data_IF_045059077760
#
_entry.id   IF_045059077760
#
_cell.length_a   1.000
_cell.length_b   1.000
_cell.length_c   1.000
_cell.angle_alpha   90.00
_cell.angle_beta   90.00
_cell.angle_gamma   90.00
#
_symmetry.space_group_name_H-M   'P 1'
#
loop_
_entity.id
_entity.type
_entity.pdbx_description
1 polymer ?
#
# COMPACT_ATOMS: atom_id res chain seq x y z
N UNK A 1 -12.37 -14.31 7.07
CA UNK A 1 -10.85 -13.72 6.82
C UNK A 1 -11.15 -12.70 6.67
N UNK A 2 -10.96 -11.15 6.84
CA UNK A 2 -11.14 -10.09 5.90
C UNK A 2 -10.08 -10.24 5.00
N UNK A 3 -10.31 -10.13 3.69
CA UNK A 3 -9.51 -9.72 2.50
C UNK A 3 -9.40 -8.33 2.16
N UNK A 4 -8.58 -8.42 0.98
CA UNK A 4 -8.69 -7.11 0.55
C UNK A 4 -7.76 -7.10 -0.88
N UNK A 5 -7.51 -6.11 -1.68
CA UNK A 5 -6.36 -5.99 -2.58
C UNK A 5 -5.57 -5.24 -3.04
N UNK A 6 -4.54 -5.36 -2.95
CA UNK A 6 -3.17 -4.31 -3.38
C UNK A 6 -3.29 -3.52 -4.99
N UNK A 7 -3.25 -2.76 -5.36
CA UNK A 7 -2.29 -1.96 -7.10
C UNK A 7 -0.43 -1.78 -6.93
N UNK A 8 -0.04 -2.61 -7.55
CA UNK A 8 1.45 -2.50 -7.93
C UNK A 8 0.88 -1.17 -8.90
N UNK A 9 1.35 -0.11 -8.13
CA UNK A 9 2.02 1.17 -9.36
C UNK A 9 2.67 1.29 -10.34
N UNK A 10 2.78 1.61 -11.07
CA UNK A 10 3.45 1.81 -12.14
C UNK A 10 3.94 3.46 -12.29
N UNK A 11 5.23 3.98 -13.18
CA UNK A 11 5.60 5.59 -13.26
C UNK A 11 5.09 5.17 -14.50
N UNK A 12 4.20 4.27 -15.23
CA UNK A 12 4.65 4.29 -16.96
C UNK A 12 2.96 4.79 -17.48
N UNK A 13 1.91 4.73 -16.08
CA UNK A 13 0.81 4.97 -16.77
C UNK A 13 0.21 6.40 -15.24
N UNK A 14 -0.87 6.91 -16.37
CA UNK A 14 -1.34 8.19 -14.98
C UNK A 14 -2.14 7.07 -13.91
N UNK A 15 -2.06 7.85 -13.02
CA UNK A 15 -2.87 7.34 -12.20
C UNK A 15 -4.09 7.47 -11.97
N UNK A 16 -5.42 7.92 -12.82
CA UNK A 16 -6.41 7.94 -13.28
C UNK A 16 -6.50 6.43 -14.11
N UNK A 17 -5.53 6.43 -14.88
CA UNK A 17 -6.10 4.83 -15.54
C UNK A 17 -5.72 3.53 -14.65
N UNK A 18 -4.72 3.80 -13.82
CA UNK A 18 -4.31 2.34 -12.76
C UNK A 18 -5.67 2.23 -11.81
N UNK A 19 -6.21 3.82 -11.24
CA UNK A 19 -7.27 3.76 -10.50
C UNK A 19 -8.69 2.84 -11.18
N UNK A 20 -8.96 3.75 -12.30
CA UNK A 20 -9.91 2.55 -12.74
C UNK A 20 -9.93 1.13 -12.90
N UNK A 21 -8.36 0.66 -13.82
CA UNK A 21 -8.37 -0.74 -13.71
C UNK A 21 -8.49 -1.02 -12.24
N UNK A 22 -8.12 -0.65 -11.16
CA UNK A 22 -8.22 -1.60 -9.76
C UNK A 22 -10.07 -1.15 -9.36
N UNK A 23 -10.65 -0.27 -9.60
CA UNK A 23 -12.24 0.20 -9.35
C UNK A 23 -12.90 -0.78 -10.57
N UNK A 24 -12.49 -1.04 -10.99
CA UNK A 24 -13.18 -2.33 -12.27
C UNK A 24 -12.73 -3.76 -11.99
N UNK A 25 -12.03 -3.97 -11.21
CA UNK A 25 -11.36 -5.36 -10.97
C UNK A 25 -11.95 -5.32 -9.86
N UNK A 26 -11.87 -4.72 -8.89
CA UNK A 26 -12.26 -4.60 -7.35
C UNK A 26 -12.99 -4.76 -6.70
N UNK A 27 -13.84 -6.05 -6.60
CA UNK A 27 -15.47 -5.91 -6.52
C UNK A 27 -15.61 -4.72 -4.62
N UNK A 28 -16.85 -3.83 -4.85
CA UNK A 28 -16.76 -3.11 -3.36
C UNK A 28 -17.59 -4.01 -2.39
N UNK A 29 -16.98 -4.87 -1.40
CA UNK A 29 -17.92 -5.84 -0.82
C UNK A 29 -17.96 -5.15 0.62
N UNK A 30 -18.66 -5.89 1.47
CA UNK A 30 -19.17 -5.01 3.02
C UNK A 30 -17.36 -5.65 3.79
N UNK A 31 -17.30 -5.18 4.87
CA UNK A 31 -15.89 -5.98 5.90
C UNK A 31 -14.35 -6.18 4.86
N UNK A 32 -14.60 -5.73 3.44
CA UNK A 32 -13.29 -5.37 3.48
C UNK A 32 -12.08 -4.54 3.84
N UNK A 33 -11.06 -4.99 4.00
CA UNK A 33 -10.56 -3.43 4.38
C UNK A 33 -10.01 -2.32 3.24
N UNK A 34 -9.21 -1.20 4.21
CA UNK A 34 -9.60 -0.62 2.75
C UNK A 34 -7.67 -0.41 1.63
N UNK A 35 -8.04 -0.27 0.61
CA UNK A 35 -7.74 -0.63 -0.49
C UNK A 35 -6.02 0.09 -0.58
N UNK A 36 -5.28 -1.05 -0.97
CA UNK A 36 -3.73 -0.90 -0.84
C UNK A 36 -2.92 -0.38 -2.38
N UNK A 37 -2.34 0.73 -2.36
CA UNK A 37 -1.09 0.85 -3.14
C UNK A 37 -0.23 0.43 -2.88
N UNK A 38 0.68 -0.20 -3.89
CA UNK A 38 1.93 -0.59 -3.35
C UNK A 38 2.96 -0.18 -4.50
N UNK A 39 3.61 0.56 -3.33
CA UNK A 39 4.77 1.97 -3.89
C UNK A 39 6.41 1.14 -3.85
N UNK A 40 6.72 0.48 -4.62
CA UNK A 40 8.49 0.38 -4.92
C UNK A 40 8.36 0.85 -6.20
N UNK A 41 10.02 0.30 -5.93
CA UNK A 41 10.89 0.60 -7.18
C UNK A 41 10.93 -0.62 -8.06
N UNK A 42 10.60 -1.36 -7.25
CA UNK A 42 10.73 -2.80 -8.68
C UNK A 42 9.39 -2.67 -9.40
N UNK A 43 9.43 -3.85 -10.82
CA UNK A 43 8.89 -3.73 -11.61
C UNK A 43 8.56 -2.38 -12.35
N UNK A 44 9.11 -1.66 -12.35
CA UNK A 44 8.71 0.08 -13.01
C UNK A 44 9.58 -0.07 -14.18
N UNK A 45 9.07 0.93 -15.05
CA UNK A 45 9.47 1.01 -16.21
C UNK A 45 11.55 2.23 -16.58
N UNK A 46 11.77 1.16 -17.02
CA UNK A 46 13.69 1.61 -16.87
C UNK A 46 13.20 3.50 -17.18
N UNK A 47 12.31 3.84 -17.71
CA UNK A 47 12.66 5.22 -18.26
C UNK A 47 11.12 5.93 -17.71
N UNK A 48 10.60 6.30 -16.91
CA UNK A 48 10.01 7.02 -16.33
C UNK A 48 10.07 8.64 -16.78
N UNK A 49 9.89 9.29 -17.59
CA UNK A 49 9.82 10.72 -17.89
C UNK A 49 9.22 11.85 -16.91
N UNK A 50 8.47 11.20 -16.31
CA UNK A 50 7.98 12.24 -15.18
C UNK A 50 8.53 12.36 -14.12
N UNK A 51 8.85 13.68 -13.60
CA UNK A 51 9.39 13.93 -12.25
C UNK A 51 8.89 13.19 -11.22
N UNK A 52 9.54 13.25 -9.82
CA UNK A 52 9.40 13.06 -8.91
C UNK A 52 7.92 13.39 -8.15
N UNK A 53 7.96 15.32 -8.94
CA UNK A 53 6.44 15.94 -8.04
C UNK A 53 4.96 14.97 -9.19
N UNK A 54 5.35 15.09 -10.20
CA UNK A 54 4.66 14.21 -11.22
C UNK A 54 3.99 12.96 -10.80
N UNK A 55 5.26 11.81 -10.64
CA UNK A 55 4.87 10.37 -9.65
C UNK A 55 4.08 11.19 -8.81
N UNK A 56 4.31 12.18 -7.47
CA UNK A 56 3.72 12.48 -6.76
C UNK A 56 2.39 12.26 -6.82
N UNK A 57 2.15 13.65 -8.08
CA UNK A 57 0.64 13.59 -8.48
C UNK A 57 -0.31 12.58 -8.82
N UNK A 58 -0.03 11.94 -9.80
CA UNK A 58 -0.16 10.45 -10.42
C UNK A 58 -0.95 9.52 -8.99
N UNK A 59 0.20 9.37 -7.76
CA UNK A 59 -0.15 9.36 -6.58
C UNK A 59 -1.54 9.45 -5.91
N UNK A 60 -1.69 10.53 -6.21
CA UNK A 60 -3.08 11.37 -5.45
C UNK A 60 -3.43 11.88 -6.36
N UNK A 61 -3.24 11.19 -7.56
CA UNK A 61 -4.67 11.08 -8.29
C UNK A 61 -5.65 9.84 -7.88
N UNK A 62 -4.63 8.60 -7.83
CA UNK A 62 -5.06 7.31 -7.64
C UNK A 62 -5.63 7.32 -6.25
N UNK A 63 -4.99 7.50 -5.21
CA UNK A 63 -5.28 7.98 -4.09
C UNK A 63 -6.82 8.66 -3.69
N UNK A 64 -6.90 9.14 -4.26
CA UNK A 64 -8.35 10.43 -4.26
C UNK A 64 -9.12 9.61 -4.75
N UNK A 65 -9.07 8.74 -5.71
CA UNK A 65 -10.00 8.08 -6.93
C UNK A 65 -10.89 7.16 -5.89
N UNK A 66 -9.70 6.21 -5.62
CA UNK A 66 -9.92 4.87 -4.99
C UNK A 66 -10.60 5.11 -3.57
N UNK A 67 -9.99 6.37 -2.34
CA UNK A 67 -10.96 6.71 -1.56
C UNK A 67 -12.25 7.24 -1.60
N UNK A 68 -12.69 7.57 -2.54
CA UNK A 68 -14.48 8.32 -3.00
C UNK A 68 -14.75 7.01 -3.25
N UNK A 69 -14.23 6.06 -4.09
CA UNK A 69 -15.05 4.70 -4.83
C UNK A 69 -15.23 3.61 -3.53
N UNK A 70 -14.40 3.61 -2.49
CA UNK A 70 -14.33 2.51 -1.53
C UNK A 70 -15.02 3.30 -0.26
N UNK A 71 -14.34 4.49 0.14
CA UNK A 71 -15.28 5.05 1.16
C UNK A 71 -14.12 5.20 2.47
N UNK A 72 -13.05 4.41 2.01
CA UNK A 72 -12.03 4.07 3.09
C UNK A 72 -10.73 4.97 2.40
N UNK A 73 -10.23 5.14 3.51
CA UNK A 73 -8.27 5.54 2.60
C UNK A 73 -7.56 4.62 2.86
N UNK A 74 -7.17 4.98 1.47
CA UNK A 74 -5.73 4.15 1.04
C UNK A 74 -5.34 3.92 1.64
N UNK A 75 -4.49 2.56 2.08
CA UNK A 75 -3.06 2.14 2.77
C UNK A 75 -1.91 2.37 1.95
N UNK A 76 -1.35 3.05 2.18
CA UNK A 76 0.30 3.02 1.23
C UNK A 76 0.95 2.08 1.65
N UNK A 77 1.48 0.41 1.03
CA UNK A 77 2.73 -0.36 0.90
C UNK A 77 3.66 0.21 0.44
N UNK A 78 4.80 0.49 1.28
CA UNK A 78 6.36 0.59 0.85
C UNK A 78 7.44 -0.21 1.58
N UNK A 79 8.81 0.06 0.29
CA UNK A 79 9.93 -0.16 0.81
C UNK A 79 10.29 0.89 1.49
N UNK A 80 11.34 1.11 2.04
CA UNK A 80 11.97 1.85 3.23
C UNK A 80 12.72 2.82 1.49
N UNK A 81 13.04 2.41 0.94
CA UNK A 81 13.85 3.34 -0.29
C UNK A 81 12.77 4.31 -1.26
N UNK A 82 11.71 3.66 -1.41
CA UNK A 82 10.82 4.46 -2.06
C UNK A 82 9.83 5.39 -0.97
N UNK A 83 9.85 4.97 0.48
CA UNK A 83 8.93 5.75 1.77
C UNK A 83 10.14 7.53 1.92
N UNK A 84 11.53 6.88 2.21
CA UNK A 84 12.38 8.09 2.18
C UNK A 84 12.94 8.65 1.02
N UNK A 85 12.84 8.78 -0.19
CA UNK A 85 12.58 9.20 -1.32
C UNK A 85 11.13 10.11 -1.82
N UNK A 86 9.63 9.09 -1.57
CA UNK A 86 8.45 10.35 -1.79
C UNK A 86 7.83 10.55 -0.66
N UNK A 87 7.79 10.07 0.34
CA UNK A 87 6.83 10.00 1.17
C UNK A 87 6.96 10.46 2.58
N UNK A 88 8.45 11.25 3.15
CA UNK A 88 8.72 11.23 4.27
C UNK A 88 7.75 13.03 4.77
N UNK A 89 6.72 13.55 3.83
CA UNK A 89 6.65 15.22 4.32
C UNK A 89 5.59 14.72 3.11
N UNK A 90 4.91 13.72 2.85
CA UNK A 90 3.94 13.30 1.84
C UNK A 90 3.12 12.40 2.41
N UNK A 91 1.50 12.62 2.42
CA UNK A 91 0.26 11.34 2.56
C UNK A 91 0.73 11.22 3.88
N UNK A 92 0.62 11.68 5.15
CA UNK A 92 0.23 11.57 6.74
C UNK A 92 -0.63 11.07 6.96
N UNK A 93 -1.63 11.45 6.47
CA UNK A 93 -3.47 10.89 6.64
C UNK A 93 -3.35 9.49 6.30
N UNK A 94 -2.34 9.12 5.26
CA UNK A 94 -2.71 7.25 4.65
C UNK A 94 -2.19 6.48 5.77
N UNK A 95 -2.57 5.40 6.31
CA UNK A 95 -2.11 4.64 6.80
C UNK A 95 -0.76 3.69 5.82
N UNK A 96 0.27 3.48 6.70
CA UNK A 96 1.09 2.77 6.25
C UNK A 96 1.33 1.14 6.23
N UNK A 97 2.03 0.45 5.41
CA UNK A 97 2.48 -0.84 5.25
C UNK A 97 3.74 -0.86 4.66
N UNK A 98 4.66 -0.82 5.87
CA UNK A 98 6.18 -0.64 5.41
C UNK A 98 6.96 -2.19 5.93
N UNK A 99 7.49 -2.39 4.04
CA UNK A 99 8.32 -3.66 4.22
C UNK A 99 9.58 -2.96 4.82
N UNK A 100 9.82 -4.61 5.96
CA UNK A 100 11.42 -4.38 6.21
C UNK A 100 11.56 -5.98 6.66
N UNK A 101 12.10 -6.54 5.91
CA UNK A 101 12.65 -8.13 6.12
C UNK A 101 13.45 -8.11 6.96
N UNK A 102 14.32 -7.20 7.44
CA UNK A 102 15.49 -7.81 8.18
C UNK A 102 15.45 -7.72 9.90
N UNK A 103 14.53 -6.17 10.38
CA UNK A 103 14.14 -5.95 11.54
C UNK A 103 13.06 -5.38 11.40
N UNK A 104 12.55 -4.80 12.87
CA UNK A 104 11.71 -4.26 13.41
C UNK A 104 11.28 -2.52 12.33
N UNK A 105 11.14 -2.05 11.78
CA UNK A 105 10.56 -0.67 11.31
C UNK A 105 10.86 0.48 11.85
N UNK A 106 12.00 0.73 11.75
CA UNK A 106 12.29 2.62 12.32
C UNK A 106 12.09 3.39 11.46
N UNK A 107 10.85 4.06 11.34
CA UNK A 107 10.21 4.83 10.35
C UNK A 107 11.05 6.27 10.62
N UNK A 108 11.67 6.57 9.29
CA UNK A 108 12.48 8.04 9.57
C UNK A 108 10.99 8.94 9.32
N UNK A 109 11.03 9.83 10.48
CA UNK A 109 10.13 10.73 11.04
C UNK A 109 9.31 10.64 11.40
N UNK A 110 8.11 11.23 12.31
CA UNK A 110 7.15 10.77 13.25
C UNK A 110 6.35 10.22 13.01
N UNK A 111 6.82 9.52 12.25
CA UNK A 111 5.41 8.53 11.32
C UNK A 111 5.12 6.92 12.21
N UNK A 112 4.59 6.26 12.56
CA UNK A 112 4.11 5.04 12.60
C UNK A 112 3.37 3.79 11.84
N UNK A 113 3.68 3.02 11.36
CA UNK A 113 3.11 2.09 10.85
C UNK A 113 1.74 1.33 10.78
N UNK A 114 0.88 1.02 10.08
CA UNK A 114 -0.45 0.25 10.35
C UNK A 114 0.24 -1.20 9.98
N UNK A 115 1.07 -1.69 9.16
CA UNK A 115 1.50 -2.89 9.15
C UNK A 115 2.51 -3.05 8.58
N UNK A 116 3.45 -3.85 8.87
CA UNK A 116 4.50 -4.36 8.54
C UNK A 116 5.07 -5.95 7.95
N UNK A 117 5.76 -5.77 6.87
CA UNK A 117 5.81 -7.18 6.37
C UNK A 117 7.14 -7.45 6.87
N UNK A 118 7.01 -8.55 7.06
CA UNK A 118 8.52 -8.74 8.01
C UNK A 118 9.05 -10.30 7.63
N UNK A 119 8.60 -10.86 6.81
CA UNK A 119 9.20 -12.04 5.82
C UNK A 119 8.42 -12.17 4.40
N UNK A 120 9.04 -12.29 3.79
CA UNK A 120 8.96 -12.41 1.84
C UNK A 120 9.75 -13.95 1.85
N UNK A 121 9.81 -14.97 2.45
CA UNK A 121 9.81 -16.23 2.94
C UNK A 121 9.30 -16.98 3.38
N UNK A 122 8.30 -16.68 4.23
CA UNK A 122 7.68 -17.43 4.55
C UNK A 122 6.96 -18.36 4.90
N UNK A 123 6.30 -19.90 5.41
CA UNK A 123 5.60 -20.73 5.20
C UNK A 123 4.42 -20.64 6.57
N UNK A 124 3.09 -21.19 5.70
CA UNK A 124 1.89 -21.06 5.92
C UNK A 124 0.93 -22.31 5.38
N UNK A 125 0.39 -22.73 6.87
CA UNK A 125 -0.28 -24.01 6.43
C UNK A 125 -1.61 -23.20 5.21
N UNK A 126 -1.36 -24.14 4.34
CA UNK A 126 -2.51 -23.92 3.12
C UNK A 126 -1.45 -23.30 1.57
N UNK A 127 -0.50 -22.93 1.95
CA UNK A 127 -0.06 -21.72 0.81
C UNK A 127 1.66 -23.09 0.88
N UNK A 128 1.73 -23.30 -0.60
CA UNK A 128 3.03 -24.60 -0.62
C UNK A 128 4.31 -23.75 -1.14
N UNK A 129 3.93 -22.67 -1.78
CA UNK A 129 5.11 -21.66 -1.68
C UNK A 129 5.73 -20.62 -1.00
N UNK A 130 6.92 -19.75 -1.37
CA UNK A 130 6.88 -18.64 -0.38
C UNK A 130 6.02 -17.72 -0.11
N UNK A 131 5.54 -16.83 0.80
CA UNK A 131 4.49 -16.00 1.22
C UNK A 131 5.38 -14.86 2.12
N UNK A 132 4.59 -13.59 1.48
CA UNK A 132 4.70 -12.70 2.58
C UNK A 132 4.06 -12.92 3.79
N UNK A 133 4.61 -12.38 4.60
CA UNK A 133 4.23 -12.65 6.23
C UNK A 133 4.35 -10.92 6.70
N UNK A 134 2.72 -10.94 7.41
CA UNK A 134 2.79 -9.67 7.89
C UNK A 134 1.95 -9.61 9.52
N UNK A 135 2.25 -8.57 9.96
CA UNK A 135 1.20 -8.03 11.32
C UNK A 135 0.96 -6.52 11.36
N UNK A 136 0.14 -6.71 11.78
CA UNK A 136 -0.71 -5.58 12.08
C UNK A 136 -0.32 -4.92 13.82
N UNK A 137 -0.30 -3.46 13.78
CA UNK A 137 0.22 -2.78 14.38
C UNK A 137 -1.28 -2.30 15.98
N UNK A 138 -1.65 -3.45 16.45
CA UNK A 138 -2.78 -2.86 17.63
C UNK A 138 -3.72 -4.53 17.87
N UNK A 139 -4.31 -4.54 18.01
CA UNK A 139 -5.21 -5.51 18.82
C UNK A 139 -6.74 -5.75 17.73
N UNK A 140 -7.07 -6.85 18.15
CA UNK A 140 -8.62 -6.93 17.72
C UNK A 140 -9.48 -6.32 17.39
N UNK A 141 -9.85 -5.49 18.13
CA UNK A 141 -10.87 -4.29 17.61
C UNK A 141 -10.13 -3.47 17.50
N UNK A 142 -8.86 -3.15 17.34
CA UNK A 142 -8.61 -1.76 16.67
C UNK A 142 -8.34 -2.66 15.04
N UNK A 143 -8.44 -3.37 14.73
CA UNK A 143 -7.83 -4.61 13.47
C UNK A 143 -9.53 -4.35 12.83
N UNK A 144 -10.59 -4.39 13.51
CA UNK A 144 -11.88 -4.40 13.42
C UNK A 144 -12.38 -2.77 12.91
N UNK A 145 -12.31 -2.10 13.32
CA UNK A 145 -12.47 -1.05 13.12
C UNK A 145 -11.92 -0.62 11.81
N UNK A 146 -11.06 -1.23 10.95
CA UNK A 146 -10.57 -1.13 9.57
C UNK A 146 -11.64 -1.42 8.37
N UNK A 147 -12.43 -2.21 9.26
CA UNK A 147 -13.85 -3.46 7.92
C UNK A 147 -15.07 -2.19 7.90
N UNK A 148 -14.91 -1.02 9.06
CA UNK A 148 -16.04 -0.62 9.45
C UNK A 148 -16.09 0.97 8.02
#
# INVERSE_FOLDING_TARGET
MPVEAYHFFTFCKSGNDQANNFINTVPKLSEMLPPVIDLEYGGNCKTSRLSKNEILKEIKIFEEKTQNYYGKKPILYVTKEFYEDFLMDKFHDNPLWYRNIYRSPKIKGDRNWLFWQYSNRGHMNGINTYVDLNVFQGNKNNFKRLLN
#
